data_IF_217312501181
#
_entry.id   IF_217312501181
#
_cell.length_a   1.000
_cell.length_b   1.000
_cell.length_c   1.000
_cell.angle_alpha   90.00
_cell.angle_beta   90.00
_cell.angle_gamma   90.00
#
_symmetry.space_group_name_H-M   'P 1'
#
loop_
_entity.id
_entity.type
_entity.pdbx_description
1 polymer ?
#
# COMPACT_ATOMS: atom_id res chain seq x y z
N UNK A 1 3.50 23.87 13.52
CA UNK A 1 3.84 23.72 12.20
C UNK A 1 5.40 23.83 11.28
N UNK A 2 5.99 25.23 12.15
CA UNK A 2 7.07 25.23 11.78
C UNK A 2 8.00 23.89 11.76
N UNK A 3 8.71 23.77 10.36
CA UNK A 3 9.41 22.54 10.16
C UNK A 3 8.95 21.13 9.42
N UNK A 4 7.57 21.58 9.08
CA UNK A 4 6.56 20.62 8.01
C UNK A 4 7.51 20.85 6.88
N UNK A 5 7.73 19.73 6.20
CA UNK A 5 8.36 19.67 4.84
C UNK A 5 8.31 18.83 4.03
N UNK A 6 8.14 18.34 2.78
CA UNK A 6 7.55 17.25 1.86
C UNK A 6 9.44 16.56 1.82
N UNK A 7 9.28 15.19 1.63
CA UNK A 7 10.35 14.50 1.44
C UNK A 7 10.21 13.84 -0.15
N UNK A 8 8.93 13.85 -0.15
CA UNK A 8 8.49 12.86 -1.86
C UNK A 8 7.07 12.84 -2.05
N UNK A 9 6.34 12.78 -3.51
CA UNK A 9 5.21 12.48 -3.48
C UNK A 9 5.63 11.37 -4.91
N UNK A 10 4.44 10.74 -5.13
CA UNK A 10 3.53 10.59 -6.57
C UNK A 10 2.31 10.24 -6.57
N UNK A 11 2.01 10.88 -8.22
CA UNK A 11 0.34 11.02 -8.18
C UNK A 11 -0.03 8.95 -8.17
N UNK A 12 -0.66 8.72 -7.90
CA UNK A 12 -1.51 7.47 -8.15
C UNK A 12 -2.38 7.53 -9.10
N UNK A 13 -2.50 6.99 -10.39
CA UNK A 13 -3.56 6.94 -11.21
C UNK A 13 -3.46 5.73 -11.97
N UNK A 14 -2.84 4.63 -11.42
CA UNK A 14 -2.92 3.31 -11.44
C UNK A 14 -2.46 2.01 -10.47
N UNK A 15 -3.17 1.33 -10.06
CA UNK A 15 -2.68 -0.02 -9.35
C UNK A 15 -2.86 -1.54 -9.95
N UNK A 16 -2.62 -2.07 -9.90
CA UNK A 16 -2.75 -3.63 -10.30
C UNK A 16 -3.91 -3.95 -11.35
N UNK A 17 -3.71 -3.06 -12.39
CA UNK A 17 -4.40 -2.78 -13.67
C UNK A 17 -5.92 -1.92 -13.44
N UNK A 18 -5.86 -1.26 -12.41
CA UNK A 18 -6.77 -0.56 -12.29
C UNK A 18 -6.72 0.87 -12.28
N UNK A 19 -7.27 1.89 -13.17
CA UNK A 19 -7.38 3.31 -12.84
C UNK A 19 -7.60 3.39 -11.83
N UNK A 20 -6.99 4.43 -11.15
CA UNK A 20 -7.62 5.45 -9.79
C UNK A 20 -7.86 6.53 -10.17
N UNK A 21 -9.54 6.98 -9.24
CA UNK A 21 -9.60 8.15 -9.69
C UNK A 21 -10.25 8.92 -8.20
N UNK A 22 -10.20 10.32 -7.95
CA UNK A 22 -10.75 10.85 -7.13
C UNK A 22 -12.56 11.33 -7.53
N UNK A 23 -13.14 10.81 -7.34
CA UNK A 23 -14.37 11.52 -7.16
C UNK A 23 -15.34 11.88 -6.76
N UNK A 24 -16.09 12.54 -6.49
CA UNK A 24 -17.04 13.62 -5.23
C UNK A 24 -17.94 12.27 -4.88
N UNK A 25 -18.64 12.45 -3.63
CA UNK A 25 -19.28 11.50 -2.85
C UNK A 25 -20.25 10.71 -3.40
N UNK A 26 -21.35 11.66 -4.29
CA UNK A 26 -22.25 11.40 -4.59
C UNK A 26 -22.32 10.28 -5.83
N UNK A 27 -21.00 10.39 -6.64
CA UNK A 27 -20.70 9.39 -7.77
C UNK A 27 -20.42 8.14 -7.33
N UNK A 28 -19.37 8.48 -6.13
CA UNK A 28 -19.23 6.94 -5.77
C UNK A 28 -20.27 5.11 -5.68
N UNK A 29 -21.21 5.65 -5.69
CA UNK A 29 -22.18 5.03 -6.20
C UNK A 29 -22.50 4.05 -7.36
N UNK A 30 -21.33 4.28 -8.81
CA UNK A 30 -21.29 4.19 -9.74
C UNK A 30 -20.12 2.50 -9.73
N UNK A 31 -19.43 2.26 -8.37
CA UNK A 31 -18.26 1.37 -8.79
C UNK A 31 -18.41 0.28 -9.56
N UNK A 32 -17.97 0.44 -10.49
CA UNK A 32 -18.29 -0.97 -11.47
C UNK A 32 -17.51 -2.36 -11.09
N UNK A 33 -17.08 -2.10 -9.89
CA UNK A 33 -16.26 -3.29 -9.06
C UNK A 33 -16.91 -3.31 -7.68
N UNK A 34 -17.81 -3.55 -7.09
CA UNK A 34 -18.34 -2.85 -5.88
C UNK A 34 -17.53 -4.05 -4.92
N UNK A 35 -16.86 -4.74 -5.02
CA UNK A 35 -15.89 -5.57 -4.20
C UNK A 35 -14.46 -5.22 -4.02
N UNK A 36 -13.76 -4.31 -4.93
CA UNK A 36 -12.53 -4.41 -4.65
C UNK A 36 -12.36 -2.80 -4.32
N UNK A 37 -11.08 -2.71 -3.63
CA UNK A 37 -10.55 -1.55 -2.56
C UNK A 37 -9.18 -1.49 -3.27
N UNK A 38 -8.50 0.11 -3.00
CA UNK A 38 -7.31 -0.15 -2.67
C UNK A 38 -6.76 0.32 -1.44
N UNK A 39 -5.59 -0.89 -1.12
CA UNK A 39 -4.94 -0.81 0.24
C UNK A 39 -3.90 -0.15 0.06
N UNK A 40 -3.77 0.83 1.42
CA UNK A 40 -1.98 1.39 1.60
C UNK A 40 -1.72 -0.36 2.28
N UNK A 41 -0.56 -0.90 2.36
CA UNK A 41 0.49 -1.96 3.25
C UNK A 41 2.01 -0.96 3.23
N UNK A 42 2.06 -1.16 4.62
CA UNK A 42 3.20 -1.43 5.43
C UNK A 42 3.67 -2.47 5.91
N UNK A 43 4.75 -2.98 5.49
CA UNK A 43 5.48 -4.41 5.54
C UNK A 43 6.95 -3.75 6.37
N UNK A 44 6.74 -5.02 7.73
CA UNK A 44 8.20 -4.76 8.06
C UNK A 44 8.52 -6.17 7.52
N UNK A 45 10.08 -6.46 7.58
CA UNK A 45 10.56 -7.44 7.57
C UNK A 45 12.41 -7.51 7.56
N UNK A 46 13.16 -9.01 8.17
CA UNK A 46 13.83 -9.20 8.35
C UNK A 46 14.95 -9.70 7.32
N UNK A 47 16.17 -8.90 7.26
CA UNK A 47 17.09 -10.02 6.60
C UNK A 47 18.22 -10.50 7.58
N UNK A 48 18.40 -11.69 7.60
CA UNK A 48 19.64 -12.34 8.76
C UNK A 48 20.83 -12.00 8.60
N UNK A 49 21.17 -11.31 7.34
CA UNK A 49 22.46 -10.60 6.84
C UNK A 49 22.52 -9.45 7.60
N UNK A 50 21.63 -8.01 7.84
CA UNK A 50 21.32 -6.99 8.01
C UNK A 50 20.70 -6.92 9.69
N UNK A 51 21.38 -6.49 10.40
CA UNK A 51 20.91 -5.76 11.28
C UNK A 51 19.54 -4.41 11.41
N UNK A 52 19.57 -4.01 10.03
CA UNK A 52 18.59 -3.13 10.36
C UNK A 52 16.76 -3.92 9.86
N UNK A 53 15.66 -3.44 10.47
CA UNK A 53 14.83 -3.84 9.55
C UNK A 53 14.79 -3.15 8.35
N UNK A 54 13.94 -3.80 7.55
CA UNK A 54 13.56 -3.53 6.28
C UNK A 54 11.89 -3.18 5.83
N UNK A 55 11.71 -2.11 6.01
CA UNK A 55 10.09 -1.51 5.73
C UNK A 55 9.92 -1.50 3.73
N UNK A 56 8.53 -2.12 3.72
CA UNK A 56 8.62 -1.55 2.41
C UNK A 56 6.92 -1.52 2.88
N UNK A 57 6.72 -0.56 2.21
CA UNK A 57 5.02 -0.06 1.68
C UNK A 57 4.31 0.34 -0.14
N UNK A 58 3.26 0.31 -0.46
CA UNK A 58 3.23 0.64 -1.54
C UNK A 58 1.47 0.17 -1.52
N UNK A 59 0.76 -0.14 -2.59
CA UNK A 59 -0.63 -0.14 -2.91
C UNK A 59 -0.95 -1.13 -3.33
N UNK A 60 -2.05 -1.72 -3.10
CA UNK A 60 -2.57 -3.10 -3.30
C UNK A 60 -4.29 -2.92 -4.02
N UNK A 61 -4.86 -3.93 -5.53
CA UNK A 61 -6.04 -3.36 -5.31
C UNK A 61 -6.73 -5.08 -4.94
N UNK A 62 -7.61 -4.97 -4.15
CA UNK A 62 -7.90 -6.37 -3.21
C UNK A 62 -9.23 -6.22 -2.75
N UNK A 63 -9.68 -7.25 -2.86
CA UNK A 63 -11.46 -7.61 -2.26
C UNK A 63 -11.38 -7.54 -0.93
N UNK A 64 -10.39 -7.92 -0.08
CA UNK A 64 -10.19 -7.92 1.24
C UNK A 64 -8.55 -7.76 2.04
N UNK A 65 -9.00 -7.27 3.13
CA UNK A 65 -7.59 -7.74 4.10
C UNK A 65 -7.13 -8.51 3.76
N UNK A 66 -7.31 -9.94 3.67
CA UNK A 66 -6.52 -11.05 3.48
C UNK A 66 -6.27 -11.39 1.99
N UNK A 67 -6.58 -11.04 1.03
CA UNK A 67 -6.36 -10.85 -0.44
C UNK A 67 -4.97 -9.92 -0.17
N UNK A 68 -5.38 -8.80 -0.39
CA UNK A 68 -4.58 -7.41 0.42
C UNK A 68 -2.92 -8.00 0.68
N UNK A 69 -3.06 -8.50 2.19
CA UNK A 69 -2.25 -9.24 2.44
C UNK A 69 -1.61 -10.17 1.84
N UNK A 70 -1.77 -11.14 1.32
CA UNK A 70 -1.47 -12.24 0.49
C UNK A 70 -0.29 -11.52 -0.51
N UNK A 71 -1.38 -10.78 -1.14
CA UNK A 71 -0.57 -10.04 -2.89
C UNK A 71 0.22 -9.24 -2.55
N UNK A 72 0.57 -8.56 -1.05
CA UNK A 72 1.51 -7.54 -0.96
C UNK A 72 2.79 -8.54 -0.35
N UNK A 73 2.39 -10.04 0.45
CA UNK A 73 3.77 -11.06 1.11
C UNK A 73 3.94 -11.29 -0.50
N UNK A 74 3.14 -11.94 -1.11
CA UNK A 74 4.04 -12.79 -2.77
C UNK A 74 4.24 -11.50 -3.71
N UNK A 75 4.61 -10.28 -3.38
CA UNK A 75 5.11 -9.16 -4.18
C UNK A 75 6.42 -8.79 -3.72
N UNK A 76 6.30 -8.65 -2.43
CA UNK A 76 8.05 -7.87 -1.29
C UNK A 76 8.16 -8.56 -0.65
N UNK A 77 8.00 -9.86 0.01
CA UNK A 77 8.66 -10.44 0.75
C UNK A 77 9.21 -12.05 0.16
N UNK A 78 9.68 -11.69 -1.25
CA UNK A 78 10.19 -12.73 -2.08
C UNK A 78 11.55 -12.85 -1.93
N UNK A 79 12.23 -13.88 -1.06
CA UNK A 79 13.45 -14.13 -0.63
C UNK A 79 13.38 -13.40 0.67
N UNK A 80 12.93 -13.21 1.44
CA UNK A 80 13.14 -12.63 3.14
C UNK A 80 13.04 -13.67 3.74
N UNK A 81 13.50 -14.02 4.65
CA UNK A 81 13.21 -14.82 5.72
C UNK A 81 12.23 -14.06 6.92
N UNK A 82 11.68 -14.65 7.19
CA UNK A 82 11.12 -14.08 8.97
C UNK A 82 11.68 -14.84 10.09
N UNK A 83 12.23 -14.22 10.67
CA UNK A 83 12.33 -14.58 12.39
C UNK A 83 11.70 -13.14 13.05
N UNK A 84 11.38 -13.19 14.17
CA UNK A 84 11.30 -12.39 15.18
C UNK A 84 10.44 -12.71 16.26
N UNK A 85 11.40 -12.45 17.74
CA UNK A 85 10.75 -12.91 18.80
C UNK A 85 11.10 -11.67 19.69
N UNK A 86 10.74 -10.50 19.69
CA UNK A 86 10.58 -9.70 21.02
C UNK A 86 9.80 -9.56 21.71
N UNK A 87 9.65 -10.72 21.82
CA UNK A 87 9.09 -10.68 23.66
C UNK A 87 8.87 -12.06 24.13
N UNK A 88 9.54 -12.21 25.30
CA UNK A 88 9.00 -13.57 25.73
C UNK A 88 8.15 -14.25 25.96
N UNK A 89 7.69 -14.62 24.88
CA UNK A 89 6.63 -16.10 25.28
C UNK A 89 6.50 -16.75 23.54
N UNK A 90 6.74 -18.16 23.12
CA UNK A 90 7.42 -18.69 22.02
C UNK A 90 6.26 -18.93 21.29
N UNK A 91 6.57 -19.57 20.00
CA UNK A 91 5.79 -20.31 18.73
C UNK A 91 5.78 -19.15 17.51
N UNK A 92 6.21 -19.98 16.12
CA UNK A 92 6.14 -19.72 15.15
C UNK A 92 4.86 -18.96 15.09
N UNK A 93 5.28 -17.37 14.34
CA UNK A 93 4.57 -16.25 13.92
C UNK A 93 4.92 -15.99 12.53
N UNK A 94 3.67 -16.19 11.23
CA UNK A 94 4.07 -15.71 10.50
C UNK A 94 3.79 -13.81 9.77
N UNK A 95 4.58 -13.94 8.94
CA UNK A 95 5.10 -11.85 8.82
C UNK A 95 3.89 -11.72 9.23
N UNK A 96 4.63 -10.54 9.99
CA UNK A 96 3.59 -9.14 10.19
C UNK A 96 3.67 -8.10 9.44
N UNK A 97 2.14 -7.99 9.25
CA UNK A 97 2.06 -6.40 8.58
C UNK A 97 1.43 -5.43 9.82
N UNK A 98 2.29 -4.51 9.50
CA UNK A 98 2.70 -3.07 10.78
C UNK A 98 1.36 -2.75 10.02
N UNK A 99 1.17 -2.05 9.01
CA UNK A 99 -0.31 -1.46 8.76
C UNK A 99 -0.98 -1.71 7.23
N UNK A 100 -2.13 -2.26 7.56
CA UNK A 100 -3.35 -2.50 6.32
C UNK A 100 -4.72 -1.81 6.65
N UNK A 101 -4.11 -0.84 5.27
CA UNK A 101 -5.26 0.37 6.04
C UNK A 101 -6.26 0.70 4.58
N UNK A 102 -7.41 0.46 4.17
CA UNK A 102 -8.11 0.64 3.38
C UNK A 102 -8.43 2.55 2.76
N UNK A 103 -8.10 2.53 1.44
CA UNK A 103 -8.06 3.98 0.95
C UNK A 103 -9.57 4.44 0.32
N UNK A 104 -10.64 4.90 1.52
CA UNK A 104 -12.10 4.94 0.92
C UNK A 104 -12.12 6.85 0.86
N UNK A 105 -11.82 7.44 0.75
CA UNK A 105 -11.49 8.98 1.01
C UNK A 105 -12.03 9.46 2.50
N UNK A 106 -12.78 10.52 2.34
CA UNK A 106 -13.35 11.56 3.34
C UNK A 106 -14.38 11.85 3.47
N UNK A 107 -15.56 11.15 2.41
CA UNK A 107 -16.93 11.15 2.68
C UNK A 107 -17.29 12.46 1.48
N UNK A 108 -16.40 13.23 1.11
CA UNK A 108 -16.76 14.40 0.12
C UNK A 108 -15.93 13.94 -0.84
N UNK A 109 -14.84 12.94 -0.97
CA UNK A 109 -14.41 12.43 -1.94
C UNK A 109 -14.18 11.37 -1.61
N UNK A 110 -14.48 10.26 -2.81
CA UNK A 110 -14.03 8.77 -2.34
C UNK A 110 -13.61 8.45 -3.86
N UNK A 111 -12.41 7.07 -3.68
CA UNK A 111 -11.40 6.48 -4.61
C UNK A 111 -12.75 5.64 -5.97
N UNK A 112 -13.00 5.74 -6.84
CA UNK A 112 -13.09 5.18 -7.86
C UNK A 112 -12.07 4.38 -8.47
N UNK A 113 -12.44 2.99 -8.60
CA UNK A 113 -11.47 1.51 -9.53
C UNK A 113 -12.44 1.37 -10.70
N UNK A 114 -11.34 1.73 -11.64
CA UNK A 114 -11.69 1.39 -13.06
C UNK A 114 -10.84 0.23 -13.80
N UNK A 115 -11.24 -1.09 -14.31
CA UNK A 115 -10.90 -1.74 -14.67
C UNK A 115 -9.78 -1.41 -15.70
N UNK A 116 -8.28 -1.47 -16.36
CA UNK A 116 -7.90 -1.46 -17.90
C UNK A 116 -7.66 -2.99 -18.47
N UNK A 117 -7.46 -2.73 -19.31
CA UNK A 117 -6.91 -4.35 -20.15
C UNK A 117 -5.75 -3.99 -20.85
N UNK A 118 -4.81 -2.45 -20.89
CA UNK A 118 -3.75 -2.19 -21.63
C UNK A 118 -3.13 -1.29 -20.56
N UNK A 119 -1.87 -1.52 -20.71
CA UNK A 119 -0.80 -0.43 -19.92
C UNK A 119 0.11 -1.06 -19.18
N UNK A 120 0.75 -0.76 -18.48
CA UNK A 120 1.50 -0.96 -17.45
C UNK A 120 1.46 -0.03 -16.39
N UNK A 121 1.37 -1.10 -14.76
CA UNK A 121 1.58 -0.03 -13.66
C UNK A 121 3.06 0.60 -13.65
N UNK A 122 2.79 2.03 -13.41
CA UNK A 122 3.72 2.98 -12.87
C UNK A 122 4.99 1.89 -11.46
N UNK A 123 6.25 2.43 -12.02
CA UNK A 123 6.87 1.84 -10.92
C UNK A 123 6.23 2.60 -9.85
N UNK A 124 7.18 1.96 -8.37
CA UNK A 124 6.97 2.61 -7.37
C UNK A 124 7.86 4.01 -6.47
N UNK A 125 8.45 3.88 -7.34
CA UNK A 125 9.32 5.43 -7.50
C UNK A 125 8.65 6.84 -7.49
N UNK A 126 9.15 7.71 -6.53
CA UNK A 126 8.62 8.82 -6.59
C UNK A 126 8.30 10.11 -7.39
N UNK A 127 7.48 10.48 -8.39
CA UNK A 127 7.44 11.77 -9.25
C UNK A 127 8.61 12.94 -8.81
N UNK A 128 8.77 13.07 -7.37
CA UNK A 128 9.70 14.10 -6.88
C UNK A 128 10.14 13.75 -5.67
N UNK A 129 11.28 13.77 -5.09
CA UNK A 129 11.68 13.32 -3.77
C UNK A 129 12.92 14.68 -3.46
N UNK A 130 13.14 14.78 -2.51
CA UNK A 130 14.00 16.15 -1.84
C UNK A 130 13.86 16.69 0.01
N UNK A 131 13.61 18.04 -0.17
CA UNK A 131 13.59 18.58 0.70
C UNK A 131 12.73 19.69 0.82
N UNK A 132 11.27 19.97 1.19
CA UNK A 132 10.81 20.89 0.50
C UNK A 132 9.84 21.57 1.67
N UNK A 133 10.10 22.67 1.63
CA UNK A 133 9.22 23.49 3.24
C UNK A 133 7.95 23.37 2.72
N UNK A 134 7.14 23.40 3.36
CA UNK A 134 5.81 23.69 3.63
C UNK A 134 4.78 24.86 4.81
#
# INVERSE_FOLDING_TARGET
RRGLHLDSYRAVERVDNHRVEVVPGAAALKQTTPDLQLWFVNLGAYDPTSMAERHHFGLVVARSTAAAKASAKRRWLKGLEQIHKDDLHGVMQEPELDDLLPIDGNGQWHLQLTPLNEGVDPPDSPDWYGYGLI
#
